data_IF_194450151310
#
_entry.id   IF_194450151310
#
_cell.length_a   1.000
_cell.length_b   1.000
_cell.length_c   1.000
_cell.angle_alpha   90.00
_cell.angle_beta   90.00
_cell.angle_gamma   90.00
#
_symmetry.space_group_name_H-M   'P 1'
#
loop_
_entity.id
_entity.type
_entity.pdbx_description
1 polymer ?
#
# COMPACT_ATOMS: atom_id res chain seq x y z
N UNK A 1 51.82 -1.33 -41.53
CA UNK A 1 50.88 -0.53 -41.31
C UNK A 1 51.23 0.79 -40.12
N UNK A 2 51.11 1.69 -40.16
CA UNK A 2 52.14 2.66 -39.19
C UNK A 2 51.69 2.73 -37.76
N UNK A 3 52.54 2.77 -36.41
CA UNK A 3 52.73 2.85 -35.28
C UNK A 3 51.48 3.78 -34.59
N UNK A 4 51.27 4.62 -35.49
CA UNK A 4 50.58 5.81 -34.87
C UNK A 4 49.03 5.23 -35.09
N UNK A 5 48.79 4.56 -36.44
CA UNK A 5 47.07 4.18 -36.63
C UNK A 5 46.97 3.40 -35.81
N UNK A 6 47.61 2.19 -34.78
CA UNK A 6 47.89 1.25 -33.64
C UNK A 6 47.00 1.80 -32.50
N UNK A 7 48.34 2.79 -32.45
CA UNK A 7 48.05 3.67 -31.47
C UNK A 7 46.47 4.55 -31.36
N UNK A 8 46.02 4.81 -32.34
CA UNK A 8 44.91 5.49 -32.36
C UNK A 8 43.19 4.29 -32.27
N UNK A 9 43.66 3.15 -32.73
CA UNK A 9 42.83 2.01 -32.36
C UNK A 9 42.55 1.86 -31.28
N UNK A 10 44.10 1.62 -30.46
CA UNK A 10 43.80 0.97 -28.76
C UNK A 10 42.91 2.40 -28.02
N UNK A 11 43.13 3.28 -28.38
CA UNK A 11 42.54 4.88 -27.75
C UNK A 11 41.07 4.54 -28.01
N UNK A 12 40.55 4.41 -29.27
CA UNK A 12 38.92 4.23 -29.68
C UNK A 12 38.30 3.03 -28.97
N UNK A 13 39.69 1.82 -28.95
CA UNK A 13 38.53 1.05 -28.06
C UNK A 13 38.33 1.40 -26.61
N UNK A 14 39.80 1.71 -25.98
CA UNK A 14 40.06 1.84 -24.28
C UNK A 14 38.72 2.67 -24.24
N UNK A 15 38.04 4.27 -24.90
CA UNK A 15 36.82 4.98 -24.48
C UNK A 15 35.76 4.22 -24.81
N UNK A 16 35.52 3.56 -25.76
CA UNK A 16 33.96 2.73 -26.44
C UNK A 16 34.17 1.84 -24.85
N UNK A 17 35.09 1.13 -24.12
CA UNK A 17 35.33 0.45 -23.15
C UNK A 17 35.04 1.43 -21.67
N UNK A 18 35.02 2.51 -21.72
CA UNK A 18 35.08 3.62 -20.43
C UNK A 18 33.65 3.93 -20.22
N UNK A 19 33.14 4.45 -21.66
CA UNK A 19 31.81 4.63 -21.77
C UNK A 19 30.55 3.62 -21.17
N UNK A 20 30.89 2.58 -21.83
CA UNK A 20 30.65 0.91 -21.92
C UNK A 20 30.14 0.82 -19.95
N UNK A 21 31.34 0.95 -19.37
CA UNK A 21 31.60 0.89 -18.02
C UNK A 21 31.00 1.86 -17.32
N UNK A 22 30.93 3.26 -17.77
CA UNK A 22 30.12 4.17 -16.92
C UNK A 22 28.53 4.19 -17.15
N UNK A 23 28.20 3.61 -18.63
CA UNK A 23 26.81 3.22 -18.53
C UNK A 23 26.40 2.11 -17.54
N UNK A 24 26.81 1.13 -17.70
CA UNK A 24 26.79 0.01 -16.56
C UNK A 24 26.42 0.73 -15.08
N UNK A 25 27.56 1.19 -14.41
CA UNK A 25 27.41 1.90 -13.18
C UNK A 25 26.71 2.83 -13.16
N UNK A 26 25.84 3.77 -13.92
CA UNK A 26 24.80 4.58 -13.90
C UNK A 26 23.79 4.04 -13.90
N UNK A 27 23.63 2.89 -14.59
CA UNK A 27 22.33 1.97 -14.41
C UNK A 27 21.98 1.22 -12.95
N UNK A 28 23.15 0.81 -12.44
CA UNK A 28 23.25 0.56 -11.17
C UNK A 28 22.91 1.34 -10.35
N UNK A 29 22.95 2.39 -10.08
CA UNK A 29 22.68 3.88 -9.39
C UNK A 29 20.88 4.18 -9.75
N UNK A 30 20.62 3.80 -10.92
CA UNK A 30 18.92 3.88 -11.04
C UNK A 30 18.69 2.65 -10.86
N UNK A 31 18.77 1.41 -10.69
CA UNK A 31 18.45 0.43 -10.01
C UNK A 31 18.01 0.16 -8.74
N UNK A 32 19.38 0.73 -8.19
CA UNK A 32 19.33 1.19 -6.70
C UNK A 32 17.99 2.00 -6.24
N UNK A 33 17.32 3.29 -6.82
CA UNK A 33 16.19 4.29 -7.00
C UNK A 33 15.26 3.22 -6.90
N UNK A 34 14.95 2.83 -7.78
CA UNK A 34 13.61 1.38 -8.44
C UNK A 34 13.31 0.61 -7.33
N UNK A 35 14.93 0.20 -6.51
CA UNK A 35 14.58 -0.61 -5.25
C UNK A 35 14.22 0.04 -4.14
N UNK A 36 14.62 1.18 -3.99
CA UNK A 36 14.16 1.50 -2.76
C UNK A 36 12.35 2.45 -2.96
N UNK A 37 12.19 2.50 -4.12
CA UNK A 37 10.51 3.02 -4.73
C UNK A 37 9.98 1.64 -4.06
N UNK A 38 10.27 0.83 -4.44
CA UNK A 38 9.49 -0.62 -4.63
C UNK A 38 9.57 -0.53 -3.16
N UNK A 39 10.40 -0.46 -2.24
CA UNK A 39 10.59 -0.43 -0.69
C UNK A 39 9.20 0.25 -0.29
N UNK A 40 9.50 1.26 -0.47
CA UNK A 40 8.69 2.40 -0.14
C UNK A 40 6.99 2.10 -0.60
N UNK A 41 7.02 1.52 -1.69
CA UNK A 41 5.05 1.46 -1.86
C UNK A 41 4.83 0.17 -0.85
N UNK A 42 5.78 -0.85 -0.81
CA UNK A 42 5.33 -2.04 0.59
C UNK A 42 5.03 -1.15 1.60
N UNK A 43 5.80 -0.31 1.75
CA UNK A 43 5.47 0.39 3.34
C UNK A 43 4.06 0.98 3.57
N UNK A 44 4.23 1.71 2.15
CA UNK A 44 2.43 2.33 1.98
C UNK A 44 1.34 1.24 1.80
N UNK A 45 1.96 -0.25 0.99
CA UNK A 45 0.98 -0.59 1.47
C UNK A 45 0.34 -1.14 2.25
N UNK A 46 1.17 -1.67 3.44
CA UNK A 46 1.09 -2.38 4.89
C UNK A 46 0.33 -1.33 5.36
N UNK A 47 1.07 -0.37 5.93
CA UNK A 47 0.85 0.65 6.98
C UNK A 47 -0.52 1.59 6.76
N UNK A 48 -0.55 2.30 5.45
CA UNK A 48 -2.13 2.71 4.56
C UNK A 48 -3.41 1.92 4.13
N UNK A 49 -2.66 0.82 3.40
CA UNK A 49 -4.08 0.31 2.81
C UNK A 49 -4.28 -1.12 3.88
N UNK A 50 -3.34 -1.77 4.71
CA UNK A 50 -4.08 -3.31 4.84
C UNK A 50 -3.86 -2.95 6.56
N UNK A 51 -3.22 -2.31 7.35
CA UNK A 51 -4.04 -1.57 8.62
C UNK A 51 -5.28 -0.91 8.50
N UNK A 52 -5.58 -0.02 7.44
CA UNK A 52 -6.48 0.62 7.49
C UNK A 52 -7.68 -0.26 7.42
N UNK A 53 -7.38 -1.30 6.23
CA UNK A 53 -8.40 -2.67 6.02
C UNK A 53 -8.85 -3.45 7.52
N UNK A 54 -7.74 -3.88 8.29
CA UNK A 54 -7.82 -4.03 9.65
C UNK A 54 -9.05 -3.12 10.41
N UNK A 55 -8.78 -1.88 10.22
CA UNK A 55 -9.45 -0.84 11.17
C UNK A 55 -11.36 -0.53 10.87
N UNK A 56 -11.12 -1.20 9.29
CA UNK A 56 -12.33 -0.80 8.81
C UNK A 56 -12.93 -2.27 9.42
N UNK A 57 -12.32 -3.31 9.05
CA UNK A 57 -13.05 -4.20 9.77
C UNK A 57 -13.34 -4.88 11.25
N UNK A 58 -12.47 -4.00 11.94
CA UNK A 58 -12.90 -4.11 13.59
C UNK A 58 -13.90 -3.86 13.83
N UNK A 59 -13.93 -2.05 13.64
CA UNK A 59 -15.15 -1.19 13.22
C UNK A 59 -16.33 -2.53 12.98
N UNK A 60 -16.84 -2.75 11.85
CA UNK A 60 -17.57 -3.12 11.39
C UNK A 60 -18.17 -4.67 12.45
N UNK A 61 -16.85 -5.66 12.88
CA UNK A 61 -17.36 -6.43 13.57
C UNK A 61 -18.30 -5.77 15.11
N UNK A 62 -17.42 -4.72 15.88
CA UNK A 62 -18.39 -3.76 16.38
C UNK A 62 -19.64 -3.35 16.45
N UNK A 63 -19.89 -2.57 15.07
CA UNK A 63 -21.10 -2.39 14.79
C UNK A 63 -22.02 -3.65 14.92
N UNK A 64 -21.73 -4.96 14.35
CA UNK A 64 -22.25 -6.05 14.13
C UNK A 64 -22.88 -6.22 15.85
N UNK A 65 -21.53 -6.11 16.51
CA UNK A 65 -22.21 -6.83 18.02
C UNK A 65 -22.95 -5.63 18.78
N UNK A 66 -22.83 -4.13 18.70
CA UNK A 66 -24.03 -3.19 18.92
C UNK A 66 -25.42 -3.95 18.66
N UNK A 67 -25.61 -3.64 17.24
CA UNK A 67 -27.04 -4.80 16.30
C UNK A 67 -27.14 -5.49 16.88
N UNK A 68 -26.83 -6.90 17.41
CA UNK A 68 -26.67 -7.74 18.30
C UNK A 68 -27.04 -7.29 19.58
N UNK A 69 -26.79 -6.56 20.17
CA UNK A 69 -27.27 -5.87 21.65
C UNK A 69 -28.37 -5.84 21.46
N UNK A 70 -28.86 -4.38 20.86
CA UNK A 70 -29.92 -3.52 20.36
C UNK A 70 -31.03 -4.56 19.66
N UNK A 71 -30.62 -5.83 18.70
CA UNK A 71 -31.99 -6.60 18.50
C UNK A 71 -32.24 -7.83 19.79
N UNK A 72 -31.17 -8.20 20.31
CA UNK A 72 -30.99 -9.17 21.47
C UNK A 72 -32.22 -8.56 22.71
N UNK A 73 -31.96 -7.38 22.84
CA UNK A 73 -33.40 -6.05 23.65
C UNK A 73 -34.68 -6.49 23.24
N UNK A 74 -34.77 -7.03 21.78
CA UNK A 74 -36.18 -6.89 21.18
C UNK A 74 -36.96 -8.22 21.97
N UNK A 75 -36.45 -9.04 22.71
CA UNK A 75 -36.76 -10.49 23.36
C UNK A 75 -36.54 -11.31 24.60
N UNK A 76 -35.20 -9.82 25.21
CA UNK A 76 -35.03 -10.28 26.63
C UNK A 76 -34.96 -8.94 27.56
N UNK A 77 -35.54 -9.18 29.26
CA UNK A 77 -35.82 -8.15 29.49
C UNK A 77 -34.90 -7.42 30.59
N UNK A 78 -33.48 -7.93 30.58
CA UNK A 78 -32.90 -7.75 31.52
C UNK A 78 -31.81 -6.49 30.61
N UNK A 79 -31.89 -5.05 30.90
CA UNK A 79 -31.29 -4.19 29.98
C UNK A 79 -30.02 -3.82 30.78
N UNK A 80 -29.77 -3.80 32.25
CA UNK A 80 -28.95 -3.38 33.12
C UNK A 80 -27.35 -3.17 32.59
N UNK A 81 -27.03 -4.21 31.70
CA UNK A 81 -25.65 -4.25 31.08
C UNK A 81 -25.16 -3.60 29.46
N UNK A 82 -26.47 -3.66 28.94
CA UNK A 82 -25.92 -3.85 27.26
C UNK A 82 -25.93 -2.48 27.77
N UNK A 83 -26.78 -1.43 27.93
CA UNK A 83 -26.27 0.34 27.84
C UNK A 83 -24.36 0.57 27.80
N UNK A 84 -24.04 0.26 29.06
CA UNK A 84 -22.57 -0.11 29.12
C UNK A 84 -21.39 -0.47 28.57
N UNK A 85 -22.60 -1.97 27.41
CA UNK A 85 -21.59 -2.69 26.75
C UNK A 85 -21.68 -1.43 25.48
N UNK A 86 -22.67 -1.56 24.87
CA UNK A 86 -22.50 -0.48 23.58
C UNK A 86 -22.02 0.67 23.76
N UNK A 87 -22.07 1.80 24.73
CA UNK A 87 -21.10 3.00 25.06
C UNK A 87 -19.99 2.97 24.91
N UNK A 88 -19.58 1.61 25.55
CA UNK A 88 -18.04 0.87 25.47
C UNK A 88 -17.64 1.07 24.09
N UNK A 89 -18.12 0.04 23.47
CA UNK A 89 -18.32 -0.37 21.57
C UNK A 89 -18.20 0.87 21.07
N UNK A 90 -19.16 1.90 21.07
CA UNK A 90 -19.25 3.24 20.82
C UNK A 90 -17.82 3.95 20.80
N UNK A 91 -17.25 3.80 22.14
CA UNK A 91 -15.98 4.65 22.09
C UNK A 91 -14.92 3.84 21.70
N UNK A 92 -14.79 2.81 21.52
CA UNK A 92 -13.72 1.90 20.96
C UNK A 92 -13.91 2.16 19.60
N UNK A 93 -14.60 1.97 18.77
CA UNK A 93 -14.53 2.75 17.61
C UNK A 93 -14.42 4.05 17.38
N UNK A 94 -14.57 4.85 17.96
CA UNK A 94 -13.81 6.18 18.04
C UNK A 94 -12.54 6.50 18.36
N UNK A 95 -11.92 5.17 18.89
CA UNK A 95 -10.44 5.85 19.24
C UNK A 95 -9.80 4.85 17.53
N UNK A 96 -11.03 4.01 17.13
CA UNK A 96 -9.90 3.30 15.97
C UNK A 96 -10.01 4.28 15.09
N UNK A 97 -11.49 4.94 14.72
CA UNK A 97 -11.80 6.19 13.73
C UNK A 97 -10.20 7.37 13.70
N UNK A 98 -9.81 7.34 15.21
CA UNK A 98 -8.80 8.69 15.89
C UNK A 98 -7.35 7.63 14.75
N UNK A 99 -7.16 6.66 15.47
CA UNK A 99 -6.12 6.02 14.42
C UNK A 99 -5.87 5.96 13.01
N UNK A 100 -7.53 5.81 12.46
CA UNK A 100 -7.52 5.80 10.81
C UNK A 100 -7.43 7.49 10.20
N UNK A 101 -7.78 8.56 11.04
CA UNK A 101 -7.66 9.68 10.71
C UNK A 101 -5.92 9.97 10.82
N UNK A 102 -5.18 8.90 11.22
CA UNK A 102 -3.90 9.51 11.19
C UNK A 102 -2.89 9.36 10.23
N UNK A 103 -3.76 8.26 9.61
CA UNK A 103 -3.04 7.67 8.41
C UNK A 103 -3.20 8.52 7.02
N UNK A 104 -2.04 7.95 5.50
CA UNK A 104 -2.19 9.09 4.88
C UNK A 104 -3.74 8.58 3.81
N UNK A 105 -5.09 9.66 4.45
CA UNK A 105 -6.00 9.66 3.68
C UNK A 105 -5.53 10.03 2.42
N UNK A 106 -6.59 9.80 1.56
CA UNK A 106 -7.11 10.29 0.18
C UNK A 106 -8.31 11.19 0.80
N UNK A 107 -8.77 12.00 -0.75
CA UNK A 107 -9.69 13.35 -0.49
C UNK A 107 -10.90 12.53 -0.08
N UNK A 108 -10.63 11.42 -1.08
CA UNK A 108 -11.85 10.61 -1.10
C UNK A 108 -12.41 10.00 0.55
N UNK A 109 -11.53 9.53 0.87
CA UNK A 109 -11.78 8.94 2.00
C UNK A 109 -11.71 9.55 3.47
N UNK A 110 -11.11 10.71 3.56
CA UNK A 110 -11.20 11.60 4.40
C UNK A 110 -13.03 12.29 4.41
N UNK A 111 -13.69 12.52 3.47
CA UNK A 111 -15.04 12.49 2.65
C UNK A 111 -15.99 11.61 3.60
N UNK A 112 -15.96 9.80 3.28
CA UNK A 112 -16.59 8.80 4.14
C UNK A 112 -15.94 9.00 5.49
N UNK A 113 -15.11 9.12 5.87
CA UNK A 113 -14.35 9.12 7.63
C UNK A 113 -15.37 9.74 8.31
N UNK A 114 -15.33 11.45 7.83
CA UNK A 114 -15.80 12.59 8.54
C UNK A 114 -17.34 11.97 8.49
N UNK A 115 -17.89 11.78 7.86
CA UNK A 115 -19.36 11.28 7.32
C UNK A 115 -20.00 10.05 7.81
N UNK A 116 -18.56 8.89 8.40
CA UNK A 116 -19.10 7.82 9.50
C UNK A 116 -18.80 8.11 10.44
N UNK A 117 -17.78 9.16 11.14
CA UNK A 117 -17.59 9.75 12.54
C UNK A 117 -18.78 10.75 12.92
N UNK A 118 -19.58 11.56 12.47
CA UNK A 118 -20.71 12.17 12.45
C UNK A 118 -21.96 11.36 12.39
N UNK A 119 -22.30 9.98 11.69
CA UNK A 119 -22.62 9.14 12.18
C UNK A 119 -22.74 8.33 13.83
N UNK A 120 -21.48 8.05 13.86
CA UNK A 120 -21.07 7.03 15.46
C UNK A 120 -21.60 8.27 16.21
N UNK A 121 -21.06 9.59 16.37
CA UNK A 121 -21.50 10.84 17.64
C UNK A 121 -22.44 10.91 17.39
N UNK A 122 -23.60 11.71 15.81
CA UNK A 122 -24.72 12.27 16.30
C UNK A 122 -26.00 11.01 16.14
N UNK A 123 -25.61 9.99 15.74
CA UNK A 123 -26.80 9.24 15.17
C UNK A 123 -26.91 7.72 16.05
N UNK A 124 -25.81 7.45 16.55
CA UNK A 124 -25.19 6.20 17.06
C UNK A 124 -25.27 6.28 18.72
N UNK A 125 -25.21 7.77 18.84
CA UNK A 125 -24.76 7.69 20.55
C UNK A 125 -25.94 7.14 21.32
N UNK A 126 -25.88 6.10 22.28
CA UNK A 126 -26.92 5.76 22.97
C UNK A 126 -26.89 6.51 24.75
N UNK A 127 -26.71 7.59 24.51
CA UNK A 127 -26.35 8.66 25.58
C UNK A 127 -27.53 8.46 26.62
N UNK A 128 -28.56 8.13 26.42
CA UNK A 128 -30.33 7.80 27.08
C UNK A 128 -30.31 6.43 26.51
N UNK A 129 -30.78 5.41 26.90
CA UNK A 129 -31.34 3.88 26.98
C UNK A 129 -32.81 4.01 26.95
N UNK A 130 -33.16 5.18 27.81
CA UNK A 130 -34.84 4.84 28.05
C UNK A 130 -35.64 5.54 26.47
N UNK A 131 -34.70 5.86 25.52
CA UNK A 131 -35.31 6.22 24.38
C UNK A 131 -35.34 4.61 23.87
N UNK A 132 -34.48 3.82 24.31
CA UNK A 132 -34.87 2.27 23.29
C UNK A 132 -35.70 1.31 24.39
N UNK A 133 -35.66 1.40 25.59
CA UNK A 133 -36.57 0.75 26.23
C UNK A 133 -36.57 1.69 28.04
N UNK A 134 -37.98 1.27 28.30
CA UNK A 134 -38.07 1.69 29.88
C UNK A 134 -39.78 0.73 30.38
N UNK A 135 -39.19 0.48 31.73
CA UNK A 135 -39.80 -0.37 32.47
C UNK A 135 -41.33 0.10 32.30
N UNK A 136 -41.64 1.23 31.93
CA UNK A 136 -43.07 1.90 32.24
C UNK A 136 -43.64 1.45 30.59
N UNK A 137 -42.91 1.70 29.53
CA UNK A 137 -42.92 1.54 28.52
C UNK A 137 -43.02 0.55 27.42
N UNK A 138 -42.05 -0.37 27.66
CA UNK A 138 -41.53 -1.78 27.27
C UNK A 138 -40.32 -0.67 26.34
N UNK A 139 -39.98 -1.63 24.84
CA UNK A 139 -39.38 -1.50 23.71
C UNK A 139 -39.67 -0.36 22.83
N UNK A 140 -38.86 0.41 22.89
CA UNK A 140 -39.32 1.77 21.46
C UNK A 140 -38.89 1.42 20.11
N UNK A 141 -39.31 0.31 19.48
CA UNK A 141 -39.36 0.14 18.56
C UNK A 141 -39.34 1.05 17.64
N UNK A 142 -39.55 2.14 17.55
CA UNK A 142 -39.18 3.32 16.84
C UNK A 142 -37.93 3.47 17.07
N UNK A 143 -37.43 3.26 17.96
CA UNK A 143 -36.14 4.01 17.75
C UNK A 143 -34.95 3.08 17.80
N UNK A 144 -35.57 1.70 18.11
CA UNK A 144 -34.87 0.50 17.54
C UNK A 144 -34.10 0.53 16.11
N UNK A 145 -35.34 0.88 15.02
CA UNK A 145 -35.23 0.48 13.69
C UNK A 145 -34.52 1.72 13.38
N UNK A 146 -34.52 3.27 14.24
CA UNK A 146 -33.73 4.32 13.65
C UNK A 146 -32.22 3.95 13.99
N UNK A 147 -31.86 3.66 15.25
CA UNK A 147 -30.54 2.97 15.54
C UNK A 147 -29.57 1.82 14.13
N UNK A 148 -30.93 0.97 14.06
CA UNK A 148 -30.42 0.04 13.51
C UNK A 148 -30.38 0.50 11.75
N UNK A 149 -31.46 1.65 11.56
CA UNK A 149 -30.77 2.15 10.29
C UNK A 149 -29.52 3.08 9.98
N UNK A 150 -29.18 3.57 11.48
CA UNK A 150 -27.93 4.33 11.74
C UNK A 150 -26.82 3.38 11.31
N UNK A 151 -26.52 2.31 12.07
CA UNK A 151 -25.59 1.20 11.65
C UNK A 151 -25.82 0.69 9.93
N UNK A 152 -26.89 0.20 9.35
CA UNK A 152 -26.74 -0.01 8.07
C UNK A 152 -25.77 0.82 7.39
N UNK A 153 -26.37 2.35 7.54
CA UNK A 153 -25.63 3.79 7.00
C UNK A 153 -24.54 3.68 7.25
N UNK A 154 -23.75 3.35 8.24
CA UNK A 154 -22.23 3.69 8.58
C UNK A 154 -21.51 2.16 8.12
N UNK A 155 -22.27 1.32 8.34
CA UNK A 155 -21.83 -0.53 7.48
C UNK A 155 -21.25 0.23 5.96
N UNK A 156 -22.72 0.81 5.38
CA UNK A 156 -22.14 1.34 3.58
C UNK A 156 -21.30 2.30 3.54
N UNK A 157 -20.81 3.21 4.44
CA UNK A 157 -19.41 4.05 4.70
C UNK A 157 -18.34 3.40 4.56
N UNK A 158 -18.18 1.94 5.53
CA UNK A 158 -17.64 1.31 6.05
C UNK A 158 -17.23 0.43 3.98
N UNK A 159 -17.96 -0.17 3.87
CA UNK A 159 -18.00 -0.42 2.44
C UNK A 159 -17.27 0.45 1.46
N UNK A 160 -17.71 1.72 1.33
CA UNK A 160 -17.31 2.26 0.47
C UNK A 160 -15.73 3.01 0.86
N UNK A 161 -15.22 3.09 1.76
CA UNK A 161 -14.22 3.02 2.52
C UNK A 161 -13.02 2.01 1.91
N UNK A 162 -13.65 0.92 1.94
CA UNK A 162 -13.31 -0.91 1.90
C UNK A 162 -12.78 -0.84 0.39
N UNK A 163 -13.73 -0.25 -0.67
CA UNK A 163 -13.72 -0.20 -2.06
C UNK A 163 -12.97 0.65 -2.44
N UNK A 164 -12.64 2.20 -1.62
CA UNK A 164 -11.37 3.01 -1.80
C UNK A 164 -10.32 2.15 -1.91
N UNK A 165 -9.83 1.64 -0.33
CA UNK A 165 -8.58 0.76 -0.19
C UNK A 165 -8.08 -0.28 -1.19
N UNK A 166 -9.29 -0.88 -1.55
CA UNK A 166 -8.80 -1.96 -2.72
C UNK A 166 -8.33 -1.27 -3.69
N UNK A 167 -8.83 -0.44 -4.54
CA UNK A 167 -8.56 0.54 -5.54
C UNK A 167 -6.97 0.92 -5.40
N UNK A 168 -7.24 2.10 -4.23
CA UNK A 168 -5.71 2.22 -3.93
C UNK A 168 -4.60 1.49 -4.07
N UNK A 169 -4.56 0.32 -3.17
CA UNK A 169 -3.87 -1.03 -3.27
C UNK A 169 -3.38 -1.60 -4.60
N UNK A 170 -4.70 -1.26 -5.35
CA UNK A 170 -4.26 -2.00 -6.60
C UNK A 170 -3.50 -0.81 -7.67
N UNK A 171 -3.95 0.23 -7.77
CA UNK A 171 -2.62 1.72 -7.57
C UNK A 171 -1.10 1.21 -7.61
N UNK A 172 -1.22 0.69 -6.30
CA UNK A 172 0.46 0.59 -5.81
C UNK A 172 0.60 -0.69 -6.05
N UNK A 173 -0.36 -1.68 -6.54
CA UNK A 173 0.76 -2.88 -6.68
C UNK A 173 0.82 -2.86 -8.33
N UNK A 174 0.28 -1.97 -8.84
CA UNK A 174 0.50 -1.97 -10.43
C UNK A 174 1.34 -1.35 -10.68
N UNK A 175 2.21 0.02 -9.40
CA UNK A 175 3.11 0.69 -9.93
C UNK A 175 4.13 -0.10 -9.67
N UNK A 176 4.08 -1.07 -8.95
CA UNK A 176 5.66 -2.01 -8.51
C UNK A 176 5.92 -2.77 -9.43
N UNK A 177 4.67 -3.81 -9.97
CA UNK A 177 4.65 -4.71 -10.79
C UNK A 177 5.07 -4.04 -11.93
N UNK A 178 4.97 -2.91 -12.54
CA UNK A 178 5.63 -1.46 -13.98
C UNK A 178 6.94 -1.63 -13.47
N UNK A 179 7.65 -0.87 -12.07
CA UNK A 179 8.77 -0.70 -11.73
C UNK A 179 9.78 -2.08 -12.17
N UNK A 180 9.36 -3.48 -11.51
CA UNK A 180 9.65 -4.56 -11.48
C UNK A 180 9.92 -5.06 -12.76
N UNK A 181 8.87 -5.14 -13.92
CA UNK A 181 9.00 -5.26 -15.40
C UNK A 181 10.23 -4.15 -15.89
N UNK A 182 10.11 -2.66 -15.92
CA UNK A 182 11.14 -2.38 -16.16
C UNK A 182 13.12 -2.60 -15.74
N UNK A 183 12.78 -2.44 -14.85
CA UNK A 183 14.23 -3.42 -14.11
C UNK A 183 14.51 -4.70 -14.89
N UNK A 184 13.34 -5.58 -14.99
CA UNK A 184 14.26 -6.99 -15.77
C UNK A 184 14.39 -7.01 -16.99
N UNK A 185 13.98 -6.08 -17.70
CA UNK A 185 14.28 -5.35 -19.38
C UNK A 185 15.77 -5.30 -19.02
N UNK A 186 15.80 -3.87 -18.24
CA UNK A 186 17.15 -3.43 -18.05
C UNK A 186 18.66 -4.04 -17.75
N UNK A 187 18.16 -5.10 -16.56
CA UNK A 187 18.98 -6.34 -16.50
C UNK A 187 19.14 -6.78 -17.58
N UNK A 188 18.37 -7.50 -18.67
CA UNK A 188 18.54 -8.32 -19.15
C UNK A 188 19.46 -7.93 -20.74
N UNK A 189 19.26 -6.59 -20.51
CA UNK A 189 20.42 -5.57 -21.44
C UNK A 189 21.48 -5.26 -20.77
N UNK A 190 21.69 -5.15 -19.40
CA UNK A 190 23.09 -5.39 -18.79
C UNK A 190 23.85 -6.21 -18.83
N UNK A 191 23.57 -7.86 -19.08
CA UNK A 191 23.87 -9.13 -19.26
C UNK A 191 24.26 -9.17 -20.30
N UNK A 192 23.63 -8.71 -21.22
CA UNK A 192 24.00 -9.01 -23.09
C UNK A 192 25.57 -7.82 -23.21
N UNK A 193 25.15 -6.62 -22.60
CA UNK A 193 26.57 -5.55 -22.45
C UNK A 193 27.40 -5.93 -21.81
N UNK A 194 27.70 -6.56 -20.99
CA UNK A 194 28.64 -7.86 -20.00
C UNK A 194 29.32 -8.89 -20.71
N UNK A 195 28.59 -8.97 -22.09
CA UNK A 195 28.56 -10.25 -22.71
C UNK A 195 29.53 -9.35 -23.87
N UNK A 196 29.24 -9.04 -24.35
CA UNK A 196 30.10 -8.16 -25.28
C UNK A 196 30.66 -7.66 -25.43
N UNK A 197 31.04 -7.44 -23.54
CA UNK A 197 32.31 -6.20 -23.28
C UNK A 197 33.50 -7.64 -22.53
N UNK A 198 32.65 -8.75 -22.25
CA UNK A 198 33.63 -9.88 -22.38
C UNK A 198 34.75 -10.03 -23.66
N UNK A 199 33.74 -10.11 -24.68
CA UNK A 199 33.97 -10.33 -26.17
C UNK A 199 35.06 -9.51 -26.86
N UNK A 200 34.56 -8.39 -26.82
CA UNK A 200 36.00 -7.54 -26.78
C UNK A 200 37.31 -7.18 -25.92
N UNK A 201 37.60 -7.58 -24.76
CA UNK A 201 38.29 -7.83 -23.54
C UNK A 201 39.31 -8.61 -24.37
N UNK A 202 38.81 -10.01 -24.52
CA UNK A 202 38.67 -11.22 -25.41
C UNK A 202 40.16 -11.39 -26.44
N UNK A 203 39.35 -10.20 -27.47
CA UNK A 203 40.01 -10.19 -28.57
C UNK A 203 41.10 -8.89 -28.70
N UNK A 204 41.16 -8.17 -27.84
CA UNK A 204 41.82 -7.41 -27.48
C UNK A 204 43.32 -8.00 -27.17
N UNK A 205 42.81 -8.88 -26.20
CA UNK A 205 44.17 -9.36 -25.47
C UNK A 205 44.80 -10.54 -26.60
N UNK A 206 44.46 -11.16 -27.25
CA UNK A 206 44.45 -11.89 -28.64
C UNK A 206 45.51 -11.63 -29.36
N UNK A 207 44.91 -10.22 -29.66
CA UNK A 207 45.34 -9.51 -31.27
C UNK A 207 46.33 -8.68 -30.61
N UNK A 208 46.73 -8.43 -29.61
CA UNK A 208 47.63 -7.87 -28.68
C UNK A 208 49.23 -8.91 -28.25
N UNK A 209 49.23 -10.45 -28.11
CA UNK A 209 49.62 -11.39 -28.28
C UNK A 209 50.54 -11.58 -29.62
N UNK A 210 49.17 -12.08 -30.40
CA UNK A 210 49.73 -11.86 -31.87
C UNK A 210 50.86 -11.15 -32.61
N UNK A 211 50.65 -9.83 -32.03
CA UNK A 211 51.68 -8.65 -32.30
C UNK A 211 53.20 -9.25 -31.56
N UNK A 212 53.47 -9.74 -30.68
CA UNK A 212 54.42 -9.54 -29.71
C UNK A 212 55.12 -10.75 -30.22
N UNK A 213 54.58 -11.85 -31.07
CA UNK A 213 55.25 -13.31 -31.40
C UNK A 213 55.89 -12.62 -32.72
N UNK A 214 55.41 -12.02 -33.77
CA UNK A 214 56.02 -11.53 -34.97
C UNK A 214 57.05 -10.25 -34.70
N UNK A 215 57.51 -9.69 -33.37
CA UNK A 215 58.42 -9.43 -33.53
C UNK A 215 59.38 -10.32 -32.65
N UNK A 216 59.35 -11.40 -32.49
CA UNK A 216 60.47 -12.00 -31.72
C UNK A 216 61.50 -12.99 -32.30
N UNK A 217 60.90 -13.21 -33.53
CA UNK A 217 61.35 -13.88 -35.03
C UNK A 217 62.04 -13.16 -35.70
#
# INVERSE_FOLDING_TARGET
MSRTQLQKRKLKVATILTVLIIMIFGKNILERRNFNDLGNSFVSFYDDRLVVESYIFSISEELFRIKLLVNHCAFESDYSNAVGEITKRENDILKIVEEFEDTDLTIAEAGYLTDFKKIIQENLRIADYALLYSDTQGINTQKVKEYNSSIERALVDLEKLSQIQLEEGQKIAKKAEKTVNKSKIWAQFEVAALVILIVIIYLLIYTSRSIRSEFVN
#
